data_IF_848932460159
#
_entry.id   IF_848932460159
#
_cell.length_a   1.000
_cell.length_b   1.000
_cell.length_c   1.000
_cell.angle_alpha   90.00
_cell.angle_beta   90.00
_cell.angle_gamma   90.00
#
_symmetry.space_group_name_H-M   'P 1'
#
loop_
_entity.id
_entity.type
_entity.pdbx_description
1 polymer ?
#
# COMPACT_ATOMS: atom_id res chain seq x y z
N UNK A 1 9.69 49.10 14.72
CA UNK A 1 8.51 48.29 14.25
C UNK A 1 8.63 47.62 12.83
N UNK A 2 9.19 46.37 13.01
CA UNK A 2 9.46 45.85 11.90
C UNK A 2 10.11 44.62 11.98
N UNK A 3 10.58 43.19 12.52
CA UNK A 3 10.83 42.35 12.74
C UNK A 3 9.88 40.97 13.21
N UNK A 4 9.21 40.59 12.92
CA UNK A 4 8.25 39.54 12.91
C UNK A 4 7.71 38.74 11.87
N UNK A 5 8.80 38.52 10.58
CA UNK A 5 8.20 37.92 9.49
C UNK A 5 9.11 36.87 8.89
N UNK A 6 9.92 36.06 10.05
CA UNK A 6 10.20 34.93 8.77
C UNK A 6 10.25 34.15 9.79
N UNK A 7 9.59 33.56 10.46
CA UNK A 7 9.30 32.52 11.80
C UNK A 7 8.95 31.47 11.40
N UNK A 8 7.93 31.15 9.91
CA UNK A 8 7.27 29.65 9.92
C UNK A 8 7.31 29.29 8.83
N UNK A 9 8.19 28.99 7.71
CA UNK A 9 8.03 28.34 6.60
C UNK A 9 9.25 26.74 6.71
N UNK A 10 8.68 26.52 8.16
CA UNK A 10 8.94 24.31 8.68
C UNK A 10 8.69 23.96 7.40
N UNK A 11 9.80 23.83 6.51
CA UNK A 11 9.56 22.83 5.45
C UNK A 11 8.51 21.60 5.61
N UNK A 12 7.81 21.76 4.58
CA UNK A 12 6.48 20.60 4.31
C UNK A 12 7.35 19.08 4.04
N UNK A 13 8.35 19.03 4.01
CA UNK A 13 9.24 18.22 3.77
C UNK A 13 9.62 17.14 5.00
N UNK A 14 9.37 15.25 4.61
CA UNK A 14 10.26 14.57 5.60
C UNK A 14 11.67 15.25 5.49
N UNK A 15 11.82 14.96 7.28
CA UNK A 15 13.43 14.64 7.17
C UNK A 15 13.92 13.58 6.65
N UNK A 16 15.12 13.30 6.12
CA UNK A 16 15.99 12.72 5.23
C UNK A 16 15.63 10.96 5.93
N UNK A 17 15.87 10.76 7.15
CA UNK A 17 15.40 9.92 7.90
C UNK A 17 14.20 9.45 7.96
N UNK A 18 13.24 10.21 7.44
CA UNK A 18 11.68 9.26 7.45
C UNK A 18 11.59 9.28 5.58
N UNK A 19 12.33 9.83 4.83
CA UNK A 19 11.55 9.81 3.78
C UNK A 19 12.40 8.45 2.64
N UNK A 20 13.47 7.97 3.58
CA UNK A 20 13.46 6.32 2.75
C UNK A 20 12.61 5.59 3.11
N UNK A 21 11.89 5.40 4.77
CA UNK A 21 10.89 4.24 4.73
C UNK A 21 9.77 5.04 4.07
N UNK A 22 9.42 6.15 3.99
CA UNK A 22 8.36 6.28 2.75
C UNK A 22 8.19 5.95 1.81
N UNK A 23 9.24 5.84 1.28
CA UNK A 23 9.81 5.66 -0.58
C UNK A 23 9.14 4.69 -0.46
N UNK A 24 10.20 3.59 0.61
CA UNK A 24 9.56 1.98 0.54
C UNK A 24 8.34 1.45 0.96
N UNK A 25 7.26 1.92 1.58
CA UNK A 25 6.14 2.11 1.52
C UNK A 25 5.51 2.15 0.56
N UNK A 26 5.59 3.43 0.05
CA UNK A 26 4.93 3.85 -1.37
C UNK A 26 5.47 2.78 -2.60
N UNK A 27 6.68 2.83 -2.91
CA UNK A 27 7.03 1.67 -3.49
C UNK A 27 6.54 0.40 -3.98
N UNK A 28 6.34 -0.07 -2.44
CA UNK A 28 5.49 -1.41 -2.52
C UNK A 28 4.19 -1.35 -2.60
N UNK A 29 3.89 -0.54 -2.43
CA UNK A 29 2.10 -0.40 -2.41
C UNK A 29 1.66 0.29 -3.95
N UNK A 30 2.41 0.68 -4.84
CA UNK A 30 2.40 0.52 -6.20
C UNK A 30 2.89 -0.49 -6.93
N UNK A 31 3.89 -1.25 -6.13
CA UNK A 31 4.22 -3.11 -6.76
C UNK A 31 2.50 -3.57 -6.49
N UNK A 32 2.26 -3.79 -5.63
CA UNK A 32 1.00 -4.45 -5.20
C UNK A 32 0.06 -3.65 -6.28
N UNK A 33 -0.34 -2.68 -6.37
CA UNK A 33 -1.55 -2.05 -7.40
C UNK A 33 -1.52 -2.42 -8.58
N UNK A 34 0.22 -2.91 -9.31
CA UNK A 34 0.15 -2.74 -10.32
C UNK A 34 0.30 -4.52 -11.06
N UNK A 35 1.02 -4.77 -9.93
CA UNK A 35 0.56 -6.27 -10.00
C UNK A 35 -0.39 -7.24 -10.68
N UNK A 36 -1.63 -6.31 -10.19
CA UNK A 36 -3.08 -6.67 -10.57
C UNK A 36 -3.29 -6.63 -12.34
N UNK A 37 -2.26 -6.10 -12.77
CA UNK A 37 -2.36 -5.48 -14.23
C UNK A 37 -1.21 -6.69 -14.99
N UNK A 38 0.08 -7.40 -14.19
CA UNK A 38 0.66 -8.31 -14.43
C UNK A 38 0.14 -9.21 -14.37
N UNK A 39 1.04 -10.41 -15.10
CA UNK A 39 0.25 -11.71 -15.73
C UNK A 39 0.47 -12.36 -14.20
N UNK A 40 -0.57 -12.99 -14.01
CA UNK A 40 -1.13 -13.56 -13.02
C UNK A 40 -0.65 -15.19 -13.59
N UNK A 41 -1.62 -15.31 -14.71
CA UNK A 41 -1.31 -16.95 -15.43
C UNK A 41 -0.03 -16.18 -16.80
N UNK A 42 0.54 -17.21 -16.90
CA UNK A 42 1.33 -17.26 -18.16
C UNK A 42 0.98 -18.72 -19.15
N UNK A 43 0.51 -18.41 -20.49
CA UNK A 43 0.42 -19.96 -21.06
C UNK A 43 1.61 -20.89 -21.44
N UNK A 44 1.08 -21.69 -21.18
CA UNK A 44 2.56 -22.60 -21.45
C UNK A 44 2.94 -23.10 -22.87
N UNK A 45 4.28 -24.47 -23.09
CA UNK A 45 3.94 -24.72 -24.31
C UNK A 45 3.49 -24.41 -25.53
N UNK A 46 3.30 -25.67 -26.69
CA UNK A 46 3.00 -25.28 -27.71
C UNK A 46 1.49 -24.67 -27.83
N UNK A 47 0.72 -24.35 -26.42
CA UNK A 47 -0.64 -23.37 -26.49
C UNK A 47 -0.17 -21.78 -26.47
N UNK A 48 1.15 -21.70 -25.76
CA UNK A 48 1.15 -20.51 -25.96
C UNK A 48 2.01 -20.19 -27.22
N UNK A 49 2.54 -20.42 -28.11
CA UNK A 49 3.04 -20.63 -29.35
C UNK A 49 1.22 -20.59 -30.51
N UNK A 50 0.38 -21.14 -30.32
CA UNK A 50 -1.13 -21.36 -30.72
C UNK A 50 -1.23 -20.30 -30.36
N UNK A 51 -1.68 -19.46 -29.13
CA UNK A 51 -2.22 -17.68 -29.19
C UNK A 51 -1.19 -16.96 -29.76
N UNK A 52 0.02 -17.37 -30.01
CA UNK A 52 0.70 -16.11 -30.38
C UNK A 52 0.85 -16.14 -32.23
N UNK A 53 0.61 -17.07 -32.56
CA UNK A 53 0.21 -17.28 -34.10
C UNK A 53 -1.14 -16.85 -34.61
N UNK A 54 -1.97 -16.81 -33.86
CA UNK A 54 -2.94 -16.71 -33.84
C UNK A 54 -3.78 -15.56 -32.82
N UNK A 55 -2.95 -14.73 -32.97
CA UNK A 55 -3.46 -13.40 -31.76
C UNK A 55 -4.45 -12.87 -31.48
N UNK A 56 -5.14 -12.45 -33.46
CA UNK A 56 -6.05 -12.08 -33.33
C UNK A 56 -7.46 -12.47 -33.67
N UNK A 57 -7.26 -13.77 -33.81
CA UNK A 57 -8.42 -14.80 -33.45
C UNK A 57 -9.01 -14.11 -32.10
N UNK A 58 -10.42 -14.37 -32.51
CA UNK A 58 -11.26 -14.21 -30.69
C UNK A 58 -11.47 -15.15 -29.92
N UNK A 59 -10.77 -15.07 -28.71
CA UNK A 59 -11.07 -15.87 -27.91
C UNK A 59 -12.23 -15.88 -26.51
N UNK A 60 -13.05 -15.07 -26.34
CA UNK A 60 -13.90 -14.93 -26.00
C UNK A 60 -14.65 -13.42 -26.41
N UNK A 61 -16.16 -14.00 -27.40
CA UNK A 61 -16.38 -12.49 -27.67
C UNK A 61 -16.97 -11.69 -26.54
N UNK A 62 -17.99 -12.35 -25.70
CA UNK A 62 -18.46 -12.36 -24.53
C UNK A 62 -17.66 -11.12 -23.89
N UNK A 63 -15.85 -10.99 -23.58
CA UNK A 63 -15.21 -10.17 -22.91
C UNK A 63 -14.60 -9.55 -23.63
N UNK A 64 -14.42 -9.43 -25.12
CA UNK A 64 -13.87 -8.67 -26.12
C UNK A 64 -12.44 -8.94 -26.04
N UNK A 65 -12.09 -10.29 -25.65
CA UNK A 65 -10.84 -10.79 -25.77
C UNK A 65 -9.96 -11.33 -26.94
N UNK A 66 -8.69 -11.23 -27.55
CA UNK A 66 -8.33 -12.21 -28.48
C UNK A 66 -7.60 -12.90 -27.76
N UNK A 67 -6.60 -13.90 -28.80
CA UNK A 67 -5.75 -14.75 -28.42
C UNK A 67 -4.11 -14.10 -27.88
N UNK A 68 -4.21 -12.55 -28.34
CA UNK A 68 -2.99 -12.48 -27.86
C UNK A 68 -3.02 -11.35 -26.43
N UNK A 69 -4.47 -11.33 -25.47
CA UNK A 69 -4.94 -10.91 -24.42
C UNK A 69 -4.73 -11.71 -23.83
N UNK A 70 -4.34 -13.18 -24.07
CA UNK A 70 -5.02 -14.28 -22.45
C UNK A 70 -3.38 -15.13 -22.69
N UNK A 71 -2.35 -14.78 -23.58
CA UNK A 71 -1.06 -15.06 -23.69
C UNK A 71 -0.18 -15.08 -22.41
N UNK A 72 -0.65 -14.10 -21.51
CA UNK A 72 -0.41 -13.62 -19.84
C UNK A 72 -1.43 -13.29 -19.61
N UNK A 73 -2.16 -13.52 -18.78
CA UNK A 73 -3.82 -13.34 -17.82
C UNK A 73 -3.41 -12.68 -16.45
N UNK A 74 -3.95 -11.49 -16.32
CA UNK A 74 -3.30 -10.66 -15.74
C UNK A 74 -4.73 -10.93 -14.39
N UNK A 75 -5.54 -10.49 -13.65
CA UNK A 75 -6.45 -10.30 -12.78
C UNK A 75 -7.41 -9.71 -12.89
N UNK A 76 -7.05 -8.20 -13.85
CA UNK A 76 -7.76 -7.54 -14.96
C UNK A 76 -8.55 -8.61 -15.88
N UNK A 77 -7.93 -9.50 -16.36
CA UNK A 77 -8.33 -10.27 -17.75
C UNK A 77 -9.60 -11.15 -16.93
N UNK A 78 -9.05 -11.80 -16.13
CA UNK A 78 -9.54 -13.28 -15.30
C UNK A 78 -10.96 -12.12 -14.76
N UNK A 79 -10.87 -11.27 -14.24
CA UNK A 79 -12.10 -10.17 -13.21
C UNK A 79 -12.90 -10.16 -15.09
N UNK A 80 -12.73 -9.80 -15.86
CA UNK A 80 -13.05 -9.48 -17.23
C UNK A 80 -14.10 -10.84 -17.51
N UNK A 81 -13.43 -12.33 -17.84
CA UNK A 81 -13.65 -13.21 -18.34
C UNK A 81 -15.07 -13.80 -17.61
N UNK A 82 -14.47 -13.64 -15.99
CA UNK A 82 -15.56 -14.17 -15.27
C UNK A 82 -16.78 -13.12 -15.04
N UNK A 83 -16.63 -11.70 -15.26
CA UNK A 83 -18.40 -10.85 -15.14
C UNK A 83 -18.82 -11.19 -16.69
N UNK A 84 -18.05 -11.52 -17.70
CA UNK A 84 -18.50 -11.64 -19.10
C UNK A 84 -19.55 -13.07 -18.94
N UNK A 85 -18.74 -13.88 -18.00
CA UNK A 85 -19.44 -15.33 -17.91
C UNK A 85 -20.51 -14.91 -17.10
N UNK A 86 -20.92 -14.42 -16.10
CA UNK A 86 -22.15 -13.82 -15.39
C UNK A 86 -23.31 -13.50 -16.49
N UNK A 87 -22.61 -12.21 -17.07
CA UNK A 87 -23.42 -11.69 -17.77
C UNK A 87 -24.19 -12.08 -19.05
N UNK A 88 -23.42 -13.07 -19.35
CA UNK A 88 -23.85 -13.96 -20.50
C UNK A 88 -25.60 -15.30 -19.61
N UNK A 89 -25.24 -15.16 -18.65
CA UNK A 89 -26.46 -16.05 -17.89
C UNK A 89 -26.15 -17.42 -18.52
N UNK A 90 -24.72 -17.65 -18.96
CA UNK A 90 -24.71 -19.42 -19.21
C UNK A 90 -23.96 -19.52 -18.12
N UNK A 91 -24.00 -19.14 -16.74
CA UNK A 91 -23.02 -20.37 -16.18
C UNK A 91 -24.27 -20.83 -15.08
N UNK A 92 -24.31 -22.32 -14.99
CA UNK A 92 -25.18 -22.71 -13.84
C UNK A 92 -24.79 -23.46 -12.75
N UNK A 93 -25.82 -23.40 -11.78
CA UNK A 93 -25.56 -24.14 -10.71
C UNK A 93 -24.12 -24.08 -9.85
N UNK A 94 -22.95 -24.75 -9.71
CA UNK A 94 -21.83 -24.82 -9.08
C UNK A 94 -20.92 -23.61 -9.57
N UNK A 95 -20.88 -23.23 -11.12
CA UNK A 95 -20.15 -22.48 -12.05
C UNK A 95 -20.64 -21.08 -11.17
N UNK A 96 -21.72 -20.54 -11.21
CA UNK A 96 -22.22 -19.16 -10.69
C UNK A 96 -21.35 -19.08 -9.23
N UNK A 97 -21.72 -19.98 -8.43
CA UNK A 97 -21.03 -19.67 -6.97
C UNK A 97 -19.59 -19.21 -7.41
N UNK A 98 -18.77 -19.90 -7.85
CA UNK A 98 -17.64 -20.37 -8.13
C UNK A 98 -17.11 -18.60 -8.48
N UNK A 99 -17.79 -18.21 -10.19
CA UNK A 99 -17.25 -17.01 -10.57
C UNK A 99 -17.40 -15.94 -9.50
N UNK A 100 -18.42 -15.72 -9.16
CA UNK A 100 -18.95 -14.95 -7.81
C UNK A 100 -18.05 -14.75 -6.99
N UNK A 101 -17.24 -15.81 -6.35
CA UNK A 101 -16.10 -15.62 -4.87
C UNK A 101 -14.62 -15.43 -5.79
N UNK A 102 -14.54 -15.92 -6.80
CA UNK A 102 -13.73 -15.22 -7.69
C UNK A 102 -13.20 -14.26 -7.78
N UNK A 103 -14.65 -13.16 -8.60
CA UNK A 103 -15.00 -11.71 -8.78
C UNK A 103 -14.62 -11.30 -7.45
N UNK A 104 -15.11 -11.90 -6.04
CA UNK A 104 -15.48 -10.97 -5.33
C UNK A 104 -14.08 -10.68 -4.36
N UNK A 105 -13.10 -11.91 -4.60
CA UNK A 105 -11.41 -11.81 -4.17
C UNK A 105 -10.79 -11.04 -5.03
N UNK A 106 -11.04 -10.79 -6.17
CA UNK A 106 -10.13 -9.98 -7.11
C UNK A 106 -10.94 -8.57 -6.73
N UNK A 107 -11.69 -8.39 -6.60
CA UNK A 107 -12.54 -6.85 -6.35
C UNK A 107 -11.74 -6.26 -4.72
N UNK A 108 -11.77 -7.57 -3.78
CA UNK A 108 -11.24 -6.95 -2.49
C UNK A 108 -9.48 -6.78 -2.57
N UNK A 109 -8.56 -7.58 -3.53
CA UNK A 109 -7.24 -7.97 -3.64
C UNK A 109 -7.07 -6.58 -4.35
N UNK A 110 -8.08 -5.66 -5.53
CA UNK A 110 -7.67 -4.89 -6.03
C UNK A 110 -8.22 -3.46 -5.33
N UNK A 111 -9.36 -3.18 -4.37
CA UNK A 111 -9.76 -1.92 -4.04
C UNK A 111 -8.54 -1.54 -2.68
N UNK A 112 -8.78 -3.17 -1.88
CA UNK A 112 -7.23 -3.01 -0.86
C UNK A 112 -5.76 -2.40 -1.30
N UNK A 113 -5.57 -3.12 -2.70
CA UNK A 113 -4.53 -2.83 -2.74
C UNK A 113 -4.50 -1.00 -3.26
N UNK A 114 -5.38 -0.34 -3.57
CA UNK A 114 -5.56 1.14 -3.86
C UNK A 114 -5.76 1.40 -2.31
N UNK A 115 -6.30 1.19 -1.53
CA UNK A 115 -6.54 1.75 -0.15
C UNK A 115 -5.42 1.66 0.22
N UNK A 116 -4.37 0.75 0.25
CA UNK A 116 -2.73 0.82 0.34
C UNK A 116 -1.77 1.99 -0.04
N UNK A 117 -2.12 1.96 -1.13
CA UNK A 117 -1.24 3.25 -2.01
C UNK A 117 -1.81 4.83 -0.88
N UNK A 118 -3.05 4.40 -0.93
CA UNK A 118 -4.05 5.79 -0.46
C UNK A 118 -3.36 5.99 0.71
N UNK A 119 -3.68 5.29 1.87
CA UNK A 119 -3.20 5.36 3.04
C UNK A 119 -1.05 5.86 2.86
N UNK A 120 -0.46 4.95 2.47
CA UNK A 120 0.93 5.26 2.24
C UNK A 120 1.34 6.84 1.72
N UNK A 121 0.55 7.03 0.71
CA UNK A 121 0.60 8.47 0.53
C UNK A 121 0.30 9.70 1.60
N UNK A 122 -0.88 9.14 1.89
CA UNK A 122 -1.74 9.77 3.32
C UNK A 122 -0.58 9.78 4.30
N UNK A 123 0.38 8.85 4.94
CA UNK A 123 1.25 8.75 5.60
C UNK A 123 0.52 7.77 6.93
N UNK A 124 0.07 7.14 6.80
CA UNK A 124 -1.02 7.02 7.61
C UNK A 124 -0.85 5.13 7.59
N UNK A 125 0.59 4.45 8.01
CA UNK A 125 1.36 3.51 7.99
C UNK A 125 0.35 2.13 8.76
N UNK A 126 -0.81 2.27 9.58
CA UNK A 126 -1.20 1.44 10.20
C UNK A 126 -2.49 0.89 9.17
N UNK A 127 -3.25 2.07 8.79
CA UNK A 127 -4.23 1.69 8.12
C UNK A 127 -3.64 1.03 6.59
N UNK A 128 -2.46 1.18 5.74
CA UNK A 128 -1.72 0.91 4.73
C UNK A 128 -1.00 -0.97 5.23
N UNK A 129 -0.61 -1.27 6.57
CA UNK A 129 -0.80 -2.68 7.19
C UNK A 129 -1.96 -3.39 6.99
N UNK A 130 -3.22 -2.80 7.58
CA UNK A 130 -4.12 -3.17 7.53
C UNK A 130 -4.78 -3.64 6.56
N UNK A 131 -4.69 -3.34 5.58
CA UNK A 131 -5.51 -2.96 3.60
C UNK A 131 -4.21 -3.98 3.29
N UNK A 132 -3.19 -4.16 3.85
CA UNK A 132 -1.83 -5.02 3.24
C UNK A 132 -1.92 -6.55 3.79
N UNK A 133 -2.76 -6.33 4.89
CA UNK A 133 -2.84 -8.45 5.44
C UNK A 133 -4.12 -8.62 4.75
N UNK A 134 -5.18 -7.57 4.90
CA UNK A 134 -6.55 -8.21 4.03
C UNK A 134 -6.51 -8.49 2.79
N UNK A 135 -5.58 -7.48 1.22
CA UNK A 135 -5.32 -7.82 0.21
C UNK A 135 -4.44 -9.33 0.21
N UNK A 136 -3.17 -9.42 0.55
CA UNK A 136 -2.69 -11.11 1.02
C UNK A 136 -3.44 -12.31 1.03
N UNK A 137 -4.55 -11.76 2.12
CA UNK A 137 -5.24 -12.88 2.66
C UNK A 137 -6.18 -13.12 1.41
N UNK A 138 -6.61 -12.46 0.85
CA UNK A 138 -7.25 -12.80 -0.28
C UNK A 138 -6.94 -12.95 -1.75
N UNK A 139 -6.13 -12.66 -1.82
CA UNK A 139 -4.72 -13.10 -2.80
C UNK A 139 -4.73 -15.12 -2.94
N UNK A 140 -4.18 -15.10 -1.41
CA UNK A 140 -3.57 -16.25 -1.17
C UNK A 140 -4.90 -16.79 -1.09
N UNK A 141 -6.12 -16.69 -0.75
CA UNK A 141 -7.33 -17.42 -0.69
C UNK A 141 -7.54 -17.56 -2.24
N UNK A 142 -8.16 -16.40 -3.09
CA UNK A 142 -7.60 -16.60 -4.82
C UNK A 142 -6.98 -17.69 -5.26
N UNK A 143 -5.89 -17.78 -5.16
CA UNK A 143 -4.82 -18.82 -5.26
C UNK A 143 -5.00 -20.25 -5.28
N UNK A 144 -5.31 -20.18 -3.79
CA UNK A 144 -6.07 -21.30 -3.39
C UNK A 144 -7.61 -22.49 -4.17
N UNK A 145 -8.12 -21.33 -4.19
CA UNK A 145 -9.43 -21.57 -4.85
C UNK A 145 -9.24 -21.83 -6.31
N UNK A 146 -7.86 -21.41 -7.11
CA UNK A 146 -7.64 -21.90 -8.37
C UNK A 146 -6.81 -22.98 -8.20
N UNK A 147 -6.18 -23.54 -7.30
CA UNK A 147 -5.66 -24.95 -7.30
C UNK A 147 -6.07 -25.98 -6.96
N UNK A 148 -7.24 -25.65 -6.17
CA UNK A 148 -8.49 -26.31 -5.90
C UNK A 148 -9.27 -27.05 -7.35
N UNK A 149 -9.53 -25.81 -7.97
CA UNK A 149 -10.08 -25.95 -9.09
C UNK A 149 -9.40 -26.74 -10.18
N UNK A 150 -8.13 -26.53 -9.85
CA UNK A 150 -7.14 -26.74 -11.37
C UNK A 150 -7.49 -25.76 -12.56
N UNK A 151 -7.83 -24.53 -11.76
CA UNK A 151 -7.66 -23.33 -13.13
C UNK A 151 -6.43 -23.25 -13.25
N UNK A 152 -5.42 -23.14 -12.44
CA UNK A 152 -3.58 -22.99 -12.23
C UNK A 152 -3.53 -23.63 -10.80
N UNK A 153 -2.48 -24.62 -11.14
CA UNK A 153 -1.54 -24.92 -12.23
C UNK A 153 -2.43 -25.78 -13.24
N UNK A 154 -2.50 -25.59 -14.91
CA UNK A 154 -3.48 -26.72 -15.39
C UNK A 154 -2.00 -26.71 -16.52
N UNK A 155 -2.30 -27.58 -17.78
CA UNK A 155 -1.80 -28.34 -18.58
C UNK A 155 -1.54 -27.19 -19.34
N UNK A 156 -2.02 -26.25 -19.52
CA UNK A 156 -2.15 -24.84 -20.45
C UNK A 156 -1.25 -23.80 -20.01
N UNK A 157 -1.62 -23.64 -18.48
CA UNK A 157 -0.91 -22.46 -17.89
C UNK A 157 -0.31 -22.62 -16.69
N UNK A 158 0.51 -21.42 -16.09
CA UNK A 158 0.62 -21.78 -14.76
C UNK A 158 0.92 -20.23 -14.32
N UNK A 159 1.39 -20.03 -13.06
CA UNK A 159 1.99 -18.84 -12.27
C UNK A 159 2.81 -18.00 -13.16
N UNK A 160 2.30 -17.13 -13.17
CA UNK A 160 3.23 -15.74 -14.35
C UNK A 160 3.38 -14.98 -12.97
N UNK A 161 4.15 -13.56 -13.46
CA UNK A 161 5.15 -12.73 -12.85
C UNK A 161 4.35 -12.22 -11.51
N UNK A 162 2.69 -11.92 -11.67
CA UNK A 162 2.59 -11.40 -10.61
C UNK A 162 2.50 -12.42 -9.44
N UNK A 163 2.25 -13.45 -9.56
CA UNK A 163 2.48 -14.27 -8.27
C UNK A 163 3.53 -14.29 -7.29
N UNK A 164 4.68 -13.85 -7.74
CA UNK A 164 6.01 -13.30 -6.85
C UNK A 164 6.10 -12.18 -6.46
N UNK A 165 5.53 -11.27 -7.61
CA UNK A 165 5.74 -9.43 -7.34
C UNK A 165 4.73 -9.54 -5.96
N UNK A 166 3.63 -10.07 -6.19
CA UNK A 166 2.65 -9.17 -5.24
C UNK A 166 3.18 -9.77 -3.75
N UNK A 167 3.28 -11.39 -2.85
CA UNK A 167 3.86 -10.80 -1.89
C UNK A 167 4.96 -10.35 -1.69
N UNK A 168 5.66 -10.30 -2.28
CA UNK A 168 7.42 -9.46 -2.37
C UNK A 168 6.88 -8.52 -1.90
N UNK A 169 6.17 -7.75 -2.51
CA UNK A 169 5.28 -6.08 -2.32
C UNK A 169 5.24 -5.94 -1.40
N UNK A 170 3.97 -7.31 -0.81
CA UNK A 170 3.50 -7.01 0.99
C UNK A 170 4.68 -7.29 2.09
N UNK A 171 6.18 -7.65 1.81
CA UNK A 171 7.06 -7.28 3.15
C UNK A 171 7.44 -6.12 2.78
N UNK A 172 7.62 -5.71 1.54
CA UNK A 172 8.25 -4.50 1.55
C UNK A 172 7.48 -3.20 2.00
N UNK A 173 5.94 -3.25 1.58
CA UNK A 173 4.81 -2.43 2.60
C UNK A 173 5.11 -2.38 4.21
N UNK A 174 5.07 -3.43 4.57
CA UNK A 174 4.99 -4.17 6.16
C UNK A 174 6.51 -3.44 6.42
N UNK A 175 7.35 -4.02 5.88
CA UNK A 175 9.06 -3.79 6.93
C UNK A 175 8.98 -1.65 6.22
N UNK A 176 8.56 -1.21 5.19
CA UNK A 176 8.59 0.01 5.03
C UNK A 176 7.68 0.78 5.97
N UNK A 177 6.36 0.61 6.08
CA UNK A 177 5.04 0.97 7.18
C UNK A 177 6.38 0.91 8.84
N UNK A 178 6.32 -0.28 8.97
CA UNK A 178 7.32 -0.46 10.80
C UNK A 178 8.34 0.48 10.77
N UNK A 179 8.75 0.66 9.40
CA UNK A 179 10.28 1.47 9.94
C UNK A 179 9.64 3.10 9.78
N UNK A 180 9.10 3.21 8.84
CA UNK A 180 8.44 5.10 8.58
C UNK A 180 7.73 5.28 10.10
N UNK A 181 7.14 4.40 10.98
CA UNK A 181 6.17 4.68 12.02
C UNK A 181 7.20 5.01 13.76
N UNK A 182 8.24 3.56 12.86
CA UNK A 182 9.24 3.67 14.35
C UNK A 182 10.50 5.34 14.29
N UNK A 183 10.36 5.79 13.11
CA UNK A 183 11.02 6.62 12.50
C UNK A 183 10.65 8.01 12.71
N UNK A 184 9.18 7.88 12.97
CA UNK A 184 8.34 9.08 13.37
C UNK A 184 8.10 8.47 14.89
N UNK A 185 8.13 7.86 15.65
CA UNK A 185 7.77 8.05 16.93
C UNK A 185 9.34 8.68 17.60
N UNK A 186 10.87 8.25 17.02
CA UNK A 186 11.52 8.45 17.71
C UNK A 186 12.09 10.02 17.66
N UNK A 187 11.36 11.02 16.12
CA UNK A 187 11.56 12.50 15.96
C UNK A 187 10.87 13.22 16.97
N UNK A 188 9.48 12.44 17.01
CA UNK A 188 8.84 13.42 17.95
C UNK A 188 8.78 13.17 19.80
N UNK A 189 9.51 11.93 19.97
CA UNK A 189 10.45 11.95 21.57
C UNK A 189 11.63 12.91 21.37
N UNK A 190 12.67 13.05 20.14
CA UNK A 190 13.92 13.60 20.21
C UNK A 190 13.04 15.24 20.20
N UNK A 191 12.35 15.53 19.88
CA UNK A 191 11.99 17.23 19.55
C UNK A 191 11.46 17.29 21.44
N UNK A 192 10.31 16.39 21.79
CA UNK A 192 9.94 16.52 23.05
C UNK A 192 10.72 16.93 24.00
N UNK A 193 11.97 16.05 24.33
CA UNK A 193 13.26 16.10 24.52
C UNK A 193 14.06 17.43 24.52
N UNK A 194 14.01 17.99 23.24
CA UNK A 194 15.01 19.14 23.12
C UNK A 194 13.81 20.53 23.79
N UNK A 195 13.10 20.24 23.28
CA UNK A 195 11.50 21.16 23.84
C UNK A 195 11.36 21.72 25.48
N UNK A 196 11.46 20.59 26.08
CA UNK A 196 11.94 20.34 27.36
C UNK A 196 12.85 20.85 28.08
N UNK A 197 14.37 20.00 27.68
CA UNK A 197 15.25 20.61 27.88
C UNK A 197 15.57 22.61 27.65
N UNK A 198 15.35 22.86 26.74
CA UNK A 198 15.07 24.06 26.85
C UNK A 198 14.61 25.35 27.47
N UNK A 199 13.16 24.65 27.83
CA UNK A 199 12.35 25.41 29.06
C UNK A 199 13.15 25.17 30.47
N UNK A 200 13.44 24.26 31.07
CA UNK A 200 14.55 23.94 31.86
C UNK A 200 15.38 24.75 32.34
N UNK A 201 16.10 25.24 30.90
CA UNK A 201 17.29 26.12 30.67
C UNK A 201 16.97 27.54 30.64
N UNK A 202 15.61 27.88 30.54
CA UNK A 202 15.34 29.39 30.31
C UNK A 202 16.01 30.03 32.04
N UNK A 203 17.08 31.19 31.95
CA UNK A 203 17.11 31.56 33.40
C UNK A 203 15.70 32.17 33.44
N UNK A 204 16.08 31.33 34.77
CA UNK A 204 14.81 32.12 35.87
C UNK A 204 14.97 33.71 36.17
N UNK A 205 14.78 34.59 35.93
CA UNK A 205 15.24 36.16 35.91
C UNK A 205 14.76 36.05 38.06
N UNK A 206 15.94 36.07 38.30
CA UNK A 206 15.72 36.33 39.81
C UNK A 206 15.42 37.75 40.39
N UNK A 207 14.31 37.95 40.50
CA UNK A 207 13.57 38.93 41.46
C UNK A 207 14.72 39.52 42.24
N UNK A 208 15.44 40.50 41.69
CA UNK A 208 16.51 40.95 42.87
C UNK A 208 15.56 41.70 43.60
N UNK A 209 15.78 40.80 45.01
CA UNK A 209 15.55 41.26 46.06
C UNK A 209 15.99 43.02 46.45
N UNK A 210 15.02 43.97 46.08
CA UNK A 210 15.50 45.41 47.04
C UNK A 210 15.62 45.48 47.95
N UNK A 211 17.10 45.48 48.55
CA UNK A 211 17.09 45.70 49.77
C UNK A 211 16.46 47.15 50.08
N UNK A 212 15.78 47.12 50.97
CA UNK A 212 14.83 48.53 51.76
C UNK A 212 15.93 49.05 52.28
N UNK A 213 16.68 50.16 52.12
CA UNK A 213 17.73 50.71 53.28
C UNK A 213 16.55 51.32 54.97
N UNK A 214 17.41 50.89 55.67
CA UNK A 214 16.77 51.22 57.18
C UNK A 214 17.19 52.33 57.12
N UNK A 215 16.10 53.44 58.12
CA UNK A 215 16.27 54.80 58.07
C UNK A 215 16.98 54.52 59.47
N UNK A 216 17.40 55.86 60.33
CA UNK A 216 18.03 55.72 61.40
C UNK A 216 16.89 56.59 62.41
N UNK A 217 17.01 55.80 63.44
CA UNK A 217 16.01 56.12 65.03
C UNK A 217 16.74 57.82 65.31
N UNK A 218 15.67 58.78 65.34
CA UNK A 218 15.98 59.56 66.22
C UNK A 218 15.50 59.90 67.24
N UNK A 219 16.21 59.95 68.31
CA UNK A 219 15.58 60.28 69.45
C UNK A 219 15.61 61.86 70.05
N UNK A 220 14.62 62.03 70.95
CA UNK A 220 14.22 63.21 71.34
C UNK A 220 12.61 64.04 70.47
#
# INVERSE_FOLDING_TARGET
MGDIAQGQQVSKRLPAKQLIPYVLLVVGAVAMAVSFFLPFASAKGDYAEYLKQYGDRVYTAEAGLHNKDVVGLSLLTFLRIYIAGLQSGKLLGGMYLEAVICITLMAVIAVSSLLILLFGVLKKPIAAIVFSVLAVVAFYALRWDFDDRGVLPSSQYGYGIAEYIYPISFVVVVAGAIWFMVSRHIAKTVHQQLANNTVNSAPVANGAAVAEPVAPSKAE
#
